data_IF_370060432474
#
_entry.id   IF_370060432474
#
_cell.length_a   1.000
_cell.length_b   1.000
_cell.length_c   1.000
_cell.angle_alpha   90.00
_cell.angle_beta   90.00
_cell.angle_gamma   90.00
#
_symmetry.space_group_name_H-M   'P 1'
#
loop_
_entity.id
_entity.type
_entity.pdbx_description
1 polymer ?
#
# COMPACT_ATOMS: atom_id res chain seq x y z
N UNK A 1 -18.15 -20.10 13.93
CA UNK A 1 -18.22 -18.78 13.74
C UNK A 1 -16.48 -18.33 13.52
N UNK A 2 -15.61 -19.18 12.80
CA UNK A 2 -15.40 -19.30 11.49
C UNK A 2 -14.17 -17.93 10.86
N UNK A 3 -13.04 -18.49 11.71
CA UNK A 3 -11.77 -17.84 11.80
C UNK A 3 -11.81 -16.88 10.12
N UNK A 4 -12.28 -17.62 9.20
CA UNK A 4 -12.46 -17.25 7.74
C UNK A 4 -13.56 -15.85 7.21
N UNK A 5 -14.44 -16.02 8.07
CA UNK A 5 -15.11 -15.26 8.15
C UNK A 5 -15.01 -13.69 8.82
N UNK A 6 -14.22 -13.58 9.95
CA UNK A 6 -13.74 -12.71 10.43
C UNK A 6 -12.86 -12.03 9.61
N UNK A 7 -11.61 -12.87 8.83
CA UNK A 7 -10.76 -12.46 7.90
C UNK A 7 -11.39 -12.02 6.44
N UNK A 8 -12.37 -12.72 6.19
CA UNK A 8 -13.60 -12.16 5.12
C UNK A 8 -13.59 -10.82 5.19
N UNK A 9 -14.14 -10.64 6.05
CA UNK A 9 -14.38 -9.02 7.25
C UNK A 9 -13.49 -7.89 6.97
N UNK A 10 -12.18 -8.57 7.70
CA UNK A 10 -10.56 -7.52 7.51
C UNK A 10 -10.79 -7.03 6.15
N UNK A 11 -10.29 -8.29 5.38
CA UNK A 11 -9.78 -8.23 4.17
C UNK A 11 -10.76 -7.42 3.40
N UNK A 12 -11.91 -7.24 3.00
CA UNK A 12 -12.78 -6.22 2.98
C UNK A 12 -12.96 -5.02 3.41
N UNK A 13 -12.37 -4.73 4.67
CA UNK A 13 -12.29 -3.63 4.78
C UNK A 13 -10.95 -2.91 4.50
N UNK A 14 -10.20 -3.68 4.28
CA UNK A 14 -8.84 -3.27 4.00
C UNK A 14 -8.76 -2.91 2.03
N UNK A 15 -10.00 -3.88 1.72
CA UNK A 15 -10.26 -3.59 -0.05
C UNK A 15 -11.03 -2.18 -0.37
N UNK A 16 -12.22 -1.95 1.16
CA UNK A 16 -12.87 -0.52 1.12
C UNK A 16 -11.92 0.29 0.80
N UNK A 17 -10.80 0.01 2.04
CA UNK A 17 -9.70 1.81 2.42
C UNK A 17 -9.33 1.72 1.33
N UNK A 18 -8.42 0.36 -0.01
CA UNK A 18 -7.85 0.55 -0.66
C UNK A 18 -8.71 1.41 -1.51
N UNK A 19 -9.58 1.28 -1.93
CA UNK A 19 -10.23 1.54 -2.98
C UNK A 19 -10.92 2.99 -2.74
N UNK A 20 -10.69 3.53 -1.40
CA UNK A 20 -11.49 5.09 -1.07
C UNK A 20 -10.21 5.79 -1.13
N UNK A 21 -9.00 5.04 -0.46
CA UNK A 21 -7.70 6.00 -0.44
C UNK A 21 -7.53 5.98 -2.11
N UNK A 22 -7.56 5.01 -2.88
CA UNK A 22 -7.10 5.35 -4.65
C UNK A 22 -8.51 6.12 -5.34
N UNK A 23 -9.56 6.14 -4.88
CA UNK A 23 -10.55 7.28 -5.36
C UNK A 23 -9.90 8.65 -4.87
N UNK A 24 -10.00 8.80 -3.34
CA UNK A 24 -9.80 10.28 -3.02
C UNK A 24 -8.20 10.55 -3.39
N UNK A 25 -7.37 9.86 -3.35
CA UNK A 25 -6.01 10.53 -3.79
C UNK A 25 -5.93 10.47 -5.58
N UNK A 26 -7.03 9.50 -6.45
CA UNK A 26 -7.07 9.99 -7.68
C UNK A 26 -8.14 11.72 -8.04
N UNK A 27 -9.09 11.60 -6.84
CA UNK A 27 -9.56 12.91 -7.09
C UNK A 27 -8.66 14.42 -6.49
N UNK A 28 -7.90 14.25 -5.47
CA UNK A 28 -6.94 15.02 -5.51
C UNK A 28 -5.87 15.43 -5.74
N UNK A 29 -5.21 14.03 -6.84
CA UNK A 29 -4.12 14.32 -7.86
C UNK A 29 -4.47 15.05 -9.42
N UNK A 30 -6.12 15.23 -9.51
CA UNK A 30 -6.61 15.80 -10.70
C UNK A 30 -6.79 17.72 -9.98
N UNK A 31 -6.74 17.70 -8.95
CA UNK A 31 -6.84 19.21 -8.25
C UNK A 31 -5.23 19.54 -7.89
N UNK A 32 -4.40 18.59 -7.84
CA UNK A 32 -2.62 18.94 -7.10
C UNK A 32 -1.88 19.29 -9.11
N UNK A 33 -2.70 19.28 -10.12
CA UNK A 33 -1.85 18.85 -11.14
C UNK A 33 -0.87 20.35 -11.35
N UNK A 34 -1.12 21.00 -10.79
CA UNK A 34 -0.16 22.01 -10.50
C UNK A 34 0.99 21.94 -9.57
N UNK A 35 1.24 21.22 -8.93
CA UNK A 35 2.33 21.10 -8.04
C UNK A 35 2.97 19.70 -7.37
N UNK A 36 2.60 18.55 -8.43
CA UNK A 36 3.27 17.73 -8.41
C UNK A 36 3.25 16.87 -9.46
N UNK A 37 4.07 15.99 -9.83
CA UNK A 37 4.57 15.03 -11.40
C UNK A 37 3.49 13.94 -11.27
N UNK A 38 2.72 13.76 -12.31
CA UNK A 38 1.77 12.87 -12.42
C UNK A 38 2.38 11.16 -11.69
N UNK A 39 3.38 10.87 -11.89
CA UNK A 39 4.72 10.55 -11.70
C UNK A 39 5.08 9.98 -10.03
N UNK A 40 5.24 11.13 -9.31
CA UNK A 40 5.42 11.00 -7.88
C UNK A 40 3.98 10.33 -7.07
N UNK A 41 2.96 11.47 -7.92
CA UNK A 41 1.46 10.55 -7.42
C UNK A 41 1.23 9.10 -7.09
N UNK A 42 1.93 8.65 -8.29
CA UNK A 42 1.79 6.97 -8.80
C UNK A 42 2.52 6.51 -7.60
N UNK A 43 3.52 6.78 -7.47
CA UNK A 43 4.86 5.89 -6.60
C UNK A 43 4.50 6.16 -5.29
N UNK A 44 3.73 7.44 -5.09
CA UNK A 44 3.22 7.57 -3.20
C UNK A 44 1.75 6.28 -3.51
N UNK A 45 1.14 6.57 -4.11
CA UNK A 45 0.04 5.21 -4.52
C UNK A 45 0.74 4.04 -4.02
N UNK A 46 1.58 3.76 -5.26
CA UNK A 46 2.16 2.02 -5.21
C UNK A 46 2.38 2.07 -3.67
N UNK A 47 3.52 3.00 -2.94
CA UNK A 47 4.03 2.25 -2.02
C UNK A 47 2.72 2.37 -0.41
N UNK A 48 2.09 3.30 -0.58
CA UNK A 48 1.05 3.07 0.51
C UNK A 48 -0.08 1.90 0.13
N UNK A 49 -0.33 1.47 -1.19
CA UNK A 49 -1.13 0.43 -1.37
C UNK A 49 0.28 -1.06 -0.88
N UNK A 50 1.30 -1.16 -1.17
CA UNK A 50 2.03 -2.32 -0.73
C UNK A 50 2.55 -2.32 0.85
N UNK A 51 2.14 -1.04 1.16
CA UNK A 51 2.26 -1.17 3.07
C UNK A 51 0.86 -2.07 3.39
N UNK A 52 -0.11 -1.08 2.69
CA UNK A 52 -1.40 -1.89 3.28
C UNK A 52 -1.98 -3.63 2.88
N UNK A 53 -1.52 -4.20 1.49
CA UNK A 53 -1.47 -5.43 0.77
C UNK A 53 -0.36 -6.35 2.14
N UNK A 54 0.84 -5.77 2.63
CA UNK A 54 1.59 -5.99 3.00
C UNK A 54 1.18 -6.90 4.19
N UNK A 55 0.36 -6.07 5.38
CA UNK A 55 -0.33 -6.19 6.04
C UNK A 55 -1.21 -8.08 6.43
N UNK A 56 -1.77 -7.40 5.48
CA UNK A 56 -3.06 -8.66 4.90
C UNK A 56 -2.53 -9.88 4.49
N UNK A 57 -1.46 -9.64 3.92
CA UNK A 57 -0.80 -11.08 3.08
C UNK A 57 -0.32 -11.59 3.80
N UNK A 58 0.49 -10.49 4.51
CA UNK A 58 1.86 -11.36 5.82
C UNK A 58 0.38 -12.33 6.73
N UNK A 59 -0.45 -11.68 7.29
CA UNK A 59 -1.33 -12.35 8.16
C UNK A 59 -2.03 -13.09 7.12
N UNK A 60 -2.43 -13.51 6.44
CA UNK A 60 -3.19 -14.58 6.13
C UNK A 60 -2.00 -15.98 5.55
N UNK A 61 -0.80 -15.25 5.83
CA UNK A 61 0.02 -15.99 5.65
C UNK A 61 0.88 -17.11 6.88
N UNK A 62 0.50 -16.06 7.69
CA UNK A 62 0.37 -16.56 9.22
C UNK A 62 -0.44 -17.78 9.67
N UNK A 63 -1.26 -17.05 9.09
CA UNK A 63 -2.46 -18.31 9.56
C UNK A 63 -2.75 -19.66 8.73
N UNK A 64 -2.21 -19.17 7.48
CA UNK A 64 -2.18 -21.00 6.45
C UNK A 64 -1.22 -21.37 6.47
N UNK A 65 0.05 -21.00 6.06
CA UNK A 65 1.26 -21.66 6.23
C UNK A 65 2.07 -21.30 7.70
N UNK A 66 3.79 -20.31 6.89
CA UNK A 66 4.83 -20.27 7.87
C UNK A 66 5.04 -18.93 8.34
N UNK A 67 5.18 -18.67 10.13
CA UNK A 67 5.51 -17.37 10.44
C UNK A 67 6.68 -17.11 9.55
N UNK A 68 7.44 -17.83 9.24
CA UNK A 68 8.93 -17.58 8.88
C UNK A 68 8.55 -16.86 7.13
N UNK A 69 7.97 -17.26 6.74
CA UNK A 69 7.28 -16.64 5.36
C UNK A 69 6.68 -15.51 5.42
N UNK A 70 5.61 -15.14 6.00
CA UNK A 70 4.69 -14.24 6.96
C UNK A 70 5.81 -12.82 6.97
N UNK A 71 6.89 -13.33 7.89
CA UNK A 71 7.76 -12.10 8.43
C UNK A 71 8.67 -11.95 7.07
N UNK A 72 8.81 -12.95 6.38
CA UNK A 72 9.96 -12.64 4.85
C UNK A 72 8.82 -11.88 4.07
N UNK A 73 7.23 -12.19 3.54
CA UNK A 73 6.92 -11.42 2.59
C UNK A 73 6.26 -9.86 3.29
N UNK A 74 6.30 -9.90 4.55
CA UNK A 74 6.22 -8.46 5.35
C UNK A 74 7.16 -7.95 5.05
N UNK A 75 8.52 -7.78 5.61
CA UNK A 75 9.87 -7.17 4.94
C UNK A 75 10.04 -6.78 3.28
N UNK A 76 9.34 -8.02 3.00
CA UNK A 76 9.82 -7.53 1.24
C UNK A 76 8.86 -6.57 0.90
N UNK A 77 7.66 -6.52 1.13
CA UNK A 77 7.15 -5.65 0.41
C UNK A 77 6.83 -4.45 1.28
N UNK A 78 7.39 -3.95 2.80
CA UNK A 78 7.19 -2.51 3.14
C UNK A 78 9.02 -2.07 2.73
N UNK A 79 10.17 -2.97 2.48
CA UNK A 79 11.17 -2.66 1.92
C UNK A 79 10.57 -2.20 0.51
N UNK A 80 9.81 -2.63 -0.68
CA UNK A 80 9.61 -1.91 -2.11
C UNK A 80 9.05 -1.17 -1.77
N UNK A 81 7.89 -0.89 -0.86
CA UNK A 81 7.16 0.22 -0.15
C UNK A 81 7.89 1.27 0.07
N UNK A 82 8.97 1.60 1.16
CA UNK A 82 10.26 2.44 0.92
C UNK A 82 10.92 2.98 -0.11
N UNK A 83 11.55 1.32 -0.72
CA UNK A 83 12.05 2.29 -1.84
C UNK A 83 11.22 3.20 -2.88
N UNK A 84 9.89 2.80 -3.11
CA UNK A 84 9.00 3.62 -3.98
C UNK A 84 8.49 4.77 -3.41
N UNK A 85 8.87 4.82 -1.99
CA UNK A 85 8.19 6.44 -1.50
C UNK A 85 9.25 7.69 -1.35
N UNK A 86 10.96 6.61 -1.35
CA UNK A 86 12.25 7.01 -0.99
C UNK A 86 12.32 7.69 -2.73
N UNK A 87 11.91 6.82 -3.84
CA UNK A 87 12.06 7.36 -5.36
C UNK A 87 11.22 8.72 -5.72
N UNK A 88 9.93 8.69 -4.75
CA UNK A 88 8.83 9.52 -5.13
C UNK A 88 9.51 11.32 -4.09
N UNK A 89 9.99 11.20 -3.04
CA UNK A 89 10.67 12.27 -2.47
C UNK A 89 12.09 12.81 -2.90
N UNK A 90 12.21 11.81 -3.82
CA UNK A 90 13.36 11.64 -4.44
C UNK A 90 13.67 13.13 -5.67
N UNK A 91 12.38 12.44 -6.10
CA UNK A 91 12.04 13.56 -7.30
C UNK A 91 11.73 14.59 -7.12
N UNK A 92 11.48 14.83 -5.62
CA UNK A 92 10.79 16.54 -5.32
C UNK A 92 12.11 17.30 -4.92
N UNK A 93 12.46 16.61 -4.14
CA UNK A 93 14.12 17.07 -4.18
C UNK A 93 14.93 17.88 -5.20
N UNK A 94 15.09 17.09 -6.72
CA UNK A 94 15.41 17.30 -7.91
C UNK A 94 15.07 18.93 -8.05
N UNK A 95 13.64 19.46 -8.00
CA UNK A 95 13.09 20.19 -8.32
C UNK A 95 13.07 21.35 -7.53
N UNK A 96 13.62 21.21 -6.45
CA UNK A 96 13.65 22.77 -5.46
C UNK A 96 15.37 22.87 -5.74
#
# INVERSE_FOLDING_TARGET
MNSSFIFFIFFSFVLVALSLFSLFFFRQLKEIRGYFEWSQSIFYLLGSVFILVSLCLAYFIYLYFSTTLAILVFVLFNGTALFLLGRASSILRRKR
#
